data_IF_131090591930
#
_entry.id   IF_131090591930
#
_cell.length_a   1.000
_cell.length_b   1.000
_cell.length_c   1.000
_cell.angle_alpha   90.00
_cell.angle_beta   90.00
_cell.angle_gamma   90.00
#
_symmetry.space_group_name_H-M   'P 1'
#
loop_
_entity.id
_entity.type
_entity.pdbx_description
1 polymer ?
#
# COMPACT_ATOMS: atom_id res chain seq x y z
N UNK A 1 40.17 -53.04 -18.08
CA UNK A 1 38.82 -52.00 -18.42
C UNK A 1 37.42 -52.19 -17.66
N UNK A 2 37.95 -52.11 -16.37
CA UNK A 2 36.98 -51.90 -15.65
C UNK A 2 36.76 -50.76 -14.53
N UNK A 3 37.84 -49.82 -14.61
CA UNK A 3 37.59 -48.63 -13.67
C UNK A 3 36.54 -47.29 -13.86
N UNK A 4 36.97 -47.55 -15.42
CA UNK A 4 35.70 -45.93 -16.28
C UNK A 4 34.57 -45.81 -16.36
N UNK A 5 33.98 -47.04 -16.28
CA UNK A 5 32.78 -47.12 -16.36
C UNK A 5 32.30 -46.90 -15.07
N UNK A 6 32.81 -47.50 -13.92
CA UNK A 6 32.42 -47.31 -12.34
C UNK A 6 32.46 -45.58 -12.28
N UNK A 7 33.38 -44.91 -12.46
CA UNK A 7 33.38 -43.62 -12.37
C UNK A 7 32.08 -42.68 -12.82
N UNK A 8 31.58 -43.01 -14.10
CA UNK A 8 30.94 -42.46 -14.86
C UNK A 8 29.40 -42.43 -14.34
N UNK A 9 29.18 -43.75 -13.55
CA UNK A 9 28.03 -43.81 -13.30
C UNK A 9 27.89 -43.06 -11.53
N UNK A 10 29.22 -43.36 -10.90
CA UNK A 10 28.95 -42.30 -9.65
C UNK A 10 28.42 -40.53 -10.00
N UNK A 11 29.25 -40.58 -11.34
CA UNK A 11 28.83 -38.84 -11.45
C UNK A 11 27.57 -38.43 -11.57
N UNK A 12 27.09 -39.58 -12.18
CA UNK A 12 25.63 -39.01 -12.91
C UNK A 12 24.34 -39.26 -10.88
N UNK A 13 24.90 -40.46 -10.24
CA UNK A 13 23.89 -40.37 -9.80
C UNK A 13 24.33 -38.94 -8.21
N UNK A 14 25.89 -38.76 -8.59
CA UNK A 14 25.88 -37.48 -7.53
C UNK A 14 25.05 -35.97 -8.32
N UNK A 15 25.31 -36.61 -9.64
CA UNK A 15 24.08 -34.89 -10.36
C UNK A 15 22.61 -34.87 -10.17
N UNK A 16 22.42 -36.25 -9.92
CA UNK A 16 21.19 -36.22 -10.16
C UNK A 16 20.32 -36.33 -8.64
N UNK A 17 21.64 -36.73 -7.29
CA UNK A 17 20.87 -36.68 -5.97
C UNK A 17 21.52 -34.95 -5.55
N UNK A 18 22.04 -34.27 -6.38
CA UNK A 18 22.66 -32.88 -5.61
C UNK A 18 21.66 -31.93 -5.96
N UNK A 19 20.73 -32.22 -7.44
CA UNK A 19 19.78 -31.09 -8.36
C UNK A 19 18.26 -31.78 -7.67
N UNK A 20 17.85 -31.00 -6.39
CA UNK A 20 16.62 -30.52 -6.02
C UNK A 20 16.77 -28.85 -5.24
N UNK A 21 17.91 -28.84 -4.88
CA UNK A 21 17.65 -27.67 -4.05
C UNK A 21 18.31 -26.05 -4.40
N UNK A 22 18.03 -25.89 -5.78
CA UNK A 22 17.95 -24.74 -6.58
C UNK A 22 17.12 -24.44 -7.21
N UNK A 23 16.12 -24.91 -7.06
CA UNK A 23 14.85 -23.56 -7.90
C UNK A 23 14.26 -22.95 -6.14
N UNK A 24 14.45 -21.88 -6.80
CA UNK A 24 14.04 -20.70 -5.38
C UNK A 24 12.47 -20.88 -5.13
N UNK A 25 12.75 -21.28 -3.81
CA UNK A 25 11.21 -20.83 -3.08
C UNK A 25 10.39 -20.24 -3.90
N UNK A 26 9.72 -20.33 -4.95
CA UNK A 26 8.89 -19.45 -5.54
C UNK A 26 7.38 -18.92 -4.67
N UNK A 27 7.31 -17.62 -4.33
CA UNK A 27 6.45 -17.18 -3.27
C UNK A 27 5.49 -17.41 -3.63
N UNK A 28 4.83 -19.01 -2.77
CA UNK A 28 3.08 -18.83 -3.31
C UNK A 28 2.51 -18.60 -2.54
N UNK A 29 1.22 -17.77 -3.22
CA UNK A 29 0.37 -16.84 -3.13
C UNK A 29 -0.88 -17.96 -3.14
N UNK A 30 -1.75 -18.50 -1.66
CA UNK A 30 -2.92 -18.56 -1.84
C UNK A 30 -3.93 -17.67 -1.57
N UNK A 31 -5.41 -17.50 -2.55
CA UNK A 31 -6.29 -16.53 -2.95
C UNK A 31 -7.40 -17.10 -2.51
N UNK A 32 -7.69 -16.38 -1.38
CA UNK A 32 -9.25 -16.60 -0.62
C UNK A 32 -10.17 -15.46 -0.85
N UNK A 33 -11.28 -15.47 -2.21
CA UNK A 33 -12.28 -14.72 -2.21
C UNK A 33 -12.97 -14.76 -0.69
N UNK A 34 -13.08 -13.07 -0.21
CA UNK A 34 -13.80 -13.15 1.07
C UNK A 34 -15.36 -12.60 0.99
N UNK A 35 -15.47 -11.06 0.07
CA UNK A 35 -16.33 -10.76 -0.30
C UNK A 35 -16.61 -9.88 -2.10
N UNK A 36 -17.51 -9.85 -2.00
CA UNK A 36 -18.40 -9.64 -3.66
C UNK A 36 -18.95 -7.86 -3.25
N UNK A 37 -18.21 -7.06 -3.65
CA UNK A 37 -18.59 -5.63 -3.30
C UNK A 37 -19.31 -5.15 -4.17
N UNK A 38 -20.64 -4.61 -3.36
CA UNK A 38 -21.45 -4.04 -4.36
C UNK A 38 -21.49 -3.14 -5.21
N UNK A 39 -20.55 -2.57 -6.02
CA UNK A 39 -20.07 -1.32 -6.70
C UNK A 39 -19.29 -2.16 -7.89
N UNK A 40 -20.16 -1.75 -8.78
CA UNK A 40 -19.57 -1.61 -10.30
C UNK A 40 -17.81 -1.61 -10.53
N UNK A 41 -17.85 -1.99 -11.30
CA UNK A 41 -15.97 -2.08 -11.62
C UNK A 41 -15.60 -0.60 -12.46
N UNK A 42 -16.61 0.26 -13.00
CA UNK A 42 -16.64 1.26 -13.89
C UNK A 42 -17.09 2.71 -13.07
N UNK A 43 -17.48 2.23 -12.25
CA UNK A 43 -18.05 3.18 -10.84
C UNK A 43 -17.24 4.23 -10.52
N UNK A 44 -15.93 4.20 -11.25
CA UNK A 44 -14.59 5.17 -10.08
C UNK A 44 -14.79 4.85 -8.86
N UNK A 45 -13.88 3.19 -8.56
CA UNK A 45 -13.32 2.95 -7.47
C UNK A 45 -12.07 3.37 -6.96
N UNK A 46 -12.26 3.75 -5.77
CA UNK A 46 -11.15 4.62 -5.24
C UNK A 46 -9.96 3.44 -4.65
N UNK A 47 -10.88 2.82 -4.03
CA UNK A 47 -9.53 1.45 -3.89
C UNK A 47 -10.56 0.82 -2.50
N UNK A 48 -9.35 0.71 -1.54
CA UNK A 48 -10.16 -0.17 -0.40
C UNK A 48 -9.02 0.81 1.08
N UNK A 49 -9.45 0.56 2.62
CA UNK A 49 -8.71 0.58 4.03
C UNK A 49 -9.38 0.05 4.43
N UNK A 50 -8.63 -0.15 5.54
CA UNK A 50 -8.96 -1.62 6.38
C UNK A 50 -8.73 -0.52 7.73
N UNK A 51 -9.41 -0.90 8.46
CA UNK A 51 -9.74 -0.21 10.31
C UNK A 51 -10.28 -1.65 11.46
N UNK A 52 -9.34 -1.65 11.82
CA UNK A 52 -9.23 -3.30 12.76
C UNK A 52 -9.52 -4.34 12.35
N UNK A 53 -10.56 -4.77 11.97
CA UNK A 53 -11.09 -6.34 11.40
C UNK A 53 -12.24 -5.68 10.36
N UNK A 54 -11.96 -4.14 9.92
CA UNK A 54 -13.12 -4.05 8.95
C UNK A 54 -12.41 -3.15 7.51
N UNK A 55 -12.73 -4.13 6.47
CA UNK A 55 -12.83 -3.37 4.93
C UNK A 55 -13.63 -2.30 4.75
N UNK A 56 -13.20 -0.86 4.48
CA UNK A 56 -14.18 -0.10 3.45
C UNK A 56 -13.75 0.27 1.81
N UNK A 57 -14.45 -0.02 1.16
CA UNK A 57 -14.03 0.39 -0.01
C UNK A 57 -15.33 1.34 -0.26
N UNK A 58 -14.78 2.41 -1.26
CA UNK A 58 -15.40 3.33 -1.77
C UNK A 58 -15.07 3.59 -3.14
N UNK A 59 -16.45 4.15 -3.74
CA UNK A 59 -16.33 5.01 -5.07
C UNK A 59 -15.95 6.49 -5.19
N UNK A 60 -16.18 7.22 -6.64
CA UNK A 60 -15.97 8.41 -6.19
C UNK A 60 -17.14 9.60 -6.25
N UNK A 61 -18.32 8.46 -6.46
CA UNK A 61 -19.99 9.38 -6.00
C UNK A 61 -19.71 9.28 -4.38
N UNK A 62 -19.05 8.78 -3.60
CA UNK A 62 -19.09 8.42 -2.02
C UNK A 62 -19.91 7.56 -1.87
N UNK A 63 -20.12 6.59 -2.63
CA UNK A 63 -20.99 5.27 -1.65
C UNK A 63 -19.57 4.45 -0.97
N UNK A 64 -19.89 3.46 -0.03
CA UNK A 64 -19.26 2.98 0.19
C UNK A 64 -19.96 1.36 0.79
N UNK A 65 -18.94 0.75 1.02
CA UNK A 65 -19.21 -0.46 1.48
C UNK A 65 -18.12 -0.55 2.84
N UNK A 66 -18.69 -1.15 4.00
CA UNK A 66 -18.14 -1.79 5.10
C UNK A 66 -18.11 -3.38 5.59
N UNK A 67 -17.39 -3.94 5.03
CA UNK A 67 -17.25 -5.43 5.35
C UNK A 67 -16.50 -5.47 6.77
N UNK A 68 -17.50 -6.64 7.42
CA UNK A 68 -16.45 -6.88 8.81
C UNK A 68 -15.92 -8.45 8.54
N UNK A 69 -14.49 -8.77 8.38
CA UNK A 69 -14.05 -9.59 8.16
C UNK A 69 -14.02 -11.19 8.76
N UNK A 70 -14.83 -10.77 10.09
CA UNK A 70 -14.87 -11.92 11.60
C UNK A 70 -16.34 -12.10 11.56
N UNK A 71 -17.32 -11.29 11.17
CA UNK A 71 -18.55 -11.43 11.07
C UNK A 71 -18.61 -11.88 9.72
N UNK A 72 -18.73 -11.60 8.81
CA UNK A 72 -19.21 -11.29 7.55
C UNK A 72 -20.20 -10.49 7.09
N UNK A 73 -20.50 -9.56 7.74
CA UNK A 73 -21.38 -8.94 7.19
C UNK A 73 -21.04 -7.95 7.02
N UNK A 74 -21.39 -6.89 5.78
CA UNK A 74 -21.82 -5.60 5.35
C UNK A 74 -22.41 -4.78 5.16
N UNK A 75 -22.55 -3.59 5.30
CA UNK A 75 -23.42 -2.46 5.75
C UNK A 75 -22.77 -1.61 4.55
N UNK A 76 -23.91 -0.85 3.58
CA UNK A 76 -23.76 -0.42 2.46
C UNK A 76 -23.76 1.51 2.73
N UNK A 77 -22.71 2.42 2.99
CA UNK A 77 -23.39 3.79 3.23
C UNK A 77 -22.74 4.70 1.98
N UNK A 78 -23.27 5.85 2.31
CA UNK A 78 -22.99 7.05 1.27
C UNK A 78 -22.34 8.32 2.51
N UNK A 79 -21.40 8.61 1.61
CA UNK A 79 -21.09 10.28 2.22
C UNK A 79 -22.25 11.39 2.11
N UNK A 80 -21.50 12.32 2.45
CA UNK A 80 -22.55 13.45 2.30
C UNK A 80 -21.48 14.60 1.49
N UNK A 81 -21.35 13.84 0.26
CA UNK A 81 -20.19 14.89 -0.66
C UNK A 81 -20.90 13.76 -1.87
N UNK A 82 -21.00 15.40 -3.46
CA UNK A 82 -21.48 14.65 -4.42
C UNK A 82 -20.18 13.92 -5.06
N UNK A 83 -19.27 14.22 -4.88
CA UNK A 83 -17.95 13.51 -5.31
C UNK A 83 -16.55 13.55 -4.17
N UNK A 84 -15.87 12.38 -4.40
CA UNK A 84 -14.72 12.24 -3.34
C UNK A 84 -13.41 11.87 -4.00
N UNK A 85 -12.57 12.27 -4.00
CA UNK A 85 -10.97 12.05 -4.72
C UNK A 85 -10.76 10.85 -3.54
N UNK A 86 -10.03 11.05 -2.57
CA UNK A 86 -9.70 10.14 -1.93
C UNK A 86 -10.13 9.63 -0.35
N UNK A 87 -10.04 8.78 0.08
CA UNK A 87 -10.87 8.72 1.47
C UNK A 87 -9.77 7.76 2.58
N UNK A 88 -9.56 8.28 3.98
CA UNK A 88 -9.17 7.33 4.99
C UNK A 88 -10.65 6.84 6.01
N UNK A 89 -9.83 6.33 7.09
CA UNK A 89 -11.29 5.61 8.36
C UNK A 89 -10.37 6.21 9.03
N UNK A 90 -11.14 6.87 9.84
CA UNK A 90 -10.63 7.08 11.60
C UNK A 90 -11.57 6.42 12.57
N UNK A 91 -11.50 5.69 13.31
CA UNK A 91 -12.38 5.35 14.45
C UNK A 91 -14.21 4.42 13.64
N UNK A 92 -13.49 3.76 12.45
CA UNK A 92 -14.31 3.12 12.35
C UNK A 92 -15.56 4.05 11.16
N UNK A 93 -14.94 5.28 10.99
CA UNK A 93 -15.84 6.32 10.16
C UNK A 93 -14.62 6.65 9.26
N UNK A 94 -15.54 7.39 7.69
CA UNK A 94 -14.93 7.75 6.74
C UNK A 94 -14.38 9.23 7.13
N UNK A 95 -12.79 9.48 6.79
CA UNK A 95 -12.62 10.97 6.49
C UNK A 95 -12.51 10.47 5.10
N UNK A 96 -12.76 12.02 4.15
CA UNK A 96 -12.42 12.28 2.71
C UNK A 96 -12.05 13.29 2.22
N UNK A 97 -11.57 13.24 0.99
CA UNK A 97 -11.22 14.63 0.36
C UNK A 97 -12.15 14.42 -0.96
N UNK A 98 -12.85 15.96 -0.89
CA UNK A 98 -14.58 16.00 -1.66
C UNK A 98 -13.38 16.72 -3.22
N UNK A 99 -14.34 16.40 -3.77
CA UNK A 99 -14.20 17.35 -5.28
C UNK A 99 -13.74 18.64 -5.43
N UNK A 100 -13.71 19.34 -4.41
CA UNK A 100 -13.28 21.02 -4.30
C UNK A 100 -11.85 20.93 -3.05
N UNK A 101 -11.68 19.45 -3.12
CA UNK A 101 -10.15 19.84 -2.08
C UNK A 101 -10.64 20.19 -0.57
N UNK A 102 -11.61 19.96 0.15
CA UNK A 102 -11.71 19.93 1.79
C UNK A 102 -12.29 18.40 2.30
N UNK A 103 -11.36 18.13 3.21
CA UNK A 103 -11.43 17.59 4.31
C UNK A 103 -13.05 16.96 4.60
N UNK A 104 -14.10 16.15 4.30
CA UNK A 104 -15.16 15.88 5.21
C UNK A 104 -15.56 14.50 6.09
N UNK A 105 -16.14 14.40 6.67
CA UNK A 105 -16.68 13.16 7.32
C UNK A 105 -16.33 13.27 8.46
N UNK A 106 -15.30 11.87 9.30
CA UNK A 106 -15.06 12.37 11.19
C UNK A 106 -13.91 13.55 10.85
N UNK A 107 -13.83 14.69 10.41
CA UNK A 107 -12.83 15.65 10.71
C UNK A 107 -13.10 16.70 11.82
N UNK A 108 -11.41 16.49 12.59
CA UNK A 108 -11.27 17.49 13.79
C UNK A 108 -11.59 18.67 13.99
N UNK A 109 -11.92 19.49 15.20
CA UNK A 109 -12.86 20.59 15.11
C UNK A 109 -11.60 21.81 15.08
N UNK A 110 -10.41 21.48 15.03
CA UNK A 110 -9.86 22.47 15.67
C UNK A 110 -8.95 22.34 13.52
N UNK A 111 -8.92 21.29 13.03
CA UNK A 111 -8.16 21.44 11.57
C UNK A 111 -8.88 22.75 10.51
N UNK A 112 -8.01 23.28 9.91
CA UNK A 112 -8.77 24.28 9.06
C UNK A 112 -9.61 23.63 8.04
N UNK A 113 -10.67 24.57 8.36
CA UNK A 113 -11.80 24.06 6.84
C UNK A 113 -11.45 24.65 5.57
N UNK A 114 -10.21 25.33 5.27
CA UNK A 114 -10.12 25.05 3.59
C UNK A 114 -10.14 24.09 2.48
N UNK A 115 -9.95 24.70 1.55
CA UNK A 115 -9.78 23.76 0.52
C UNK A 115 -8.40 23.53 0.06
N UNK A 116 -7.73 22.26 -0.06
CA UNK A 116 -6.65 21.88 -0.83
C UNK A 116 -6.13 21.36 -1.98
N UNK A 117 -4.86 21.21 -2.23
CA UNK A 117 -4.96 21.01 -3.77
C UNK A 117 -3.92 20.08 -3.89
N UNK A 118 -4.88 18.74 -3.23
CA UNK A 118 -4.39 17.37 -2.64
C UNK A 118 -5.21 16.58 -3.58
N UNK A 119 -4.42 14.91 -4.36
CA UNK A 119 -5.32 13.51 -4.87
C UNK A 119 -5.07 12.77 -3.63
N UNK A 120 -4.61 12.81 -2.36
CA UNK A 120 -4.33 11.85 -1.73
C UNK A 120 -4.43 12.29 -0.29
N UNK A 121 -5.30 11.56 0.68
CA UNK A 121 -5.89 11.98 2.12
C UNK A 121 -5.23 10.41 2.97
N UNK A 122 -4.44 10.33 4.15
CA UNK A 122 -3.76 9.36 4.75
C UNK A 122 -3.73 9.89 6.03
N UNK A 123 -4.39 9.21 7.12
CA UNK A 123 -4.34 9.35 8.65
C UNK A 123 -3.17 8.66 9.25
N UNK A 124 -2.30 8.96 10.25
CA UNK A 124 -2.10 8.37 11.40
C UNK A 124 -2.29 9.00 12.73
N UNK A 125 -1.58 8.08 13.91
CA UNK A 125 -2.46 8.72 15.11
C UNK A 125 -1.64 9.94 15.48
N UNK A 126 -0.92 10.83 15.18
CA UNK A 126 -0.36 12.07 14.99
C UNK A 126 -1.01 13.29 14.13
N UNK A 127 -1.90 12.74 13.32
CA UNK A 127 -2.17 13.51 11.98
C UNK A 127 -2.88 13.22 10.77
N UNK A 128 -3.31 14.25 10.23
CA UNK A 128 -3.75 14.13 8.59
C UNK A 128 -2.65 14.50 7.53
N UNK A 129 -2.24 13.67 6.66
CA UNK A 129 -1.34 13.56 5.37
C UNK A 129 -2.16 13.94 4.47
N UNK A 130 -1.98 15.63 3.42
CA UNK A 130 -2.47 15.55 2.11
C UNK A 130 -1.20 15.75 1.14
N UNK A 131 -1.63 14.56 0.17
CA UNK A 131 -0.71 14.58 -0.64
C UNK A 131 -1.08 14.63 -2.12
N UNK A 132 -0.33 14.82 -3.39
CA UNK A 132 -0.40 14.51 -4.89
C UNK A 132 -0.83 15.64 -5.34
N UNK A 133 -0.45 16.58 -4.84
CA UNK A 133 -0.99 18.24 -5.01
C UNK A 133 1.07 18.72 -5.19
N UNK A 134 1.33 20.11 -5.41
CA UNK A 134 2.51 20.76 -5.31
C UNK A 134 3.39 20.54 -4.48
N UNK A 135 2.61 20.51 -3.07
CA UNK A 135 3.44 20.17 -1.82
C UNK A 135 2.52 19.38 -1.02
N UNK A 136 3.20 18.52 -0.47
CA UNK A 136 2.42 17.27 0.89
C UNK A 136 2.06 18.44 1.93
N UNK A 137 0.82 18.39 3.08
CA UNK A 137 0.50 19.31 3.65
C UNK A 137 0.08 18.03 5.16
N UNK A 138 0.79 18.55 6.27
CA UNK A 138 0.17 17.81 6.95
C UNK A 138 -0.48 18.61 8.28
N UNK A 139 -1.18 17.88 8.84
CA UNK A 139 -2.31 18.39 9.71
C UNK A 139 -2.28 17.77 10.83
N UNK A 140 -0.94 18.11 11.60
CA UNK A 140 -1.68 17.65 13.29
C UNK A 140 -2.30 17.62 14.07
N UNK A 141 -2.35 16.16 14.81
CA UNK A 141 -4.10 16.28 15.83
C UNK A 141 -4.78 17.43 16.25
N UNK A 142 -3.68 18.58 16.92
CA UNK A 142 -4.82 19.78 17.38
C UNK A 142 -4.45 21.00 16.39
N UNK A 143 -3.82 21.38 14.92
CA UNK A 143 -3.25 22.21 14.37
C UNK A 143 -4.63 22.98 13.93
N UNK A 144 -4.60 24.05 14.05
CA UNK A 144 -5.08 25.29 13.65
C UNK A 144 -4.81 25.74 12.10
N UNK A 145 -3.22 25.25 12.15
CA UNK A 145 -2.73 25.86 10.72
C UNK A 145 -2.06 24.90 9.97
N UNK A 146 -2.29 24.58 8.83
CA UNK A 146 -1.78 23.61 7.89
C UNK A 146 0.17 23.69 7.83
N UNK A 147 0.54 22.63 7.85
CA UNK A 147 2.02 22.58 7.92
C UNK A 147 2.71 22.26 6.34
N UNK A 148 3.23 22.90 6.07
CA UNK A 148 3.63 22.42 4.59
C UNK A 148 4.82 21.82 4.38
N UNK A 149 5.09 20.75 3.64
CA UNK A 149 6.40 19.84 3.25
C UNK A 149 6.61 20.48 1.88
N UNK A 150 7.20 21.17 1.59
CA UNK A 150 7.79 21.10 -0.05
C UNK A 150 8.71 20.35 0.01
N UNK A 151 8.85 20.30 -1.97
CA UNK A 151 9.33 18.97 -2.71
C UNK A 151 8.46 17.57 -2.27
N UNK A 152 8.08 17.25 -1.51
CA UNK A 152 7.25 15.86 -0.82
C UNK A 152 6.10 15.96 -1.97
N UNK A 153 6.06 14.99 -3.00
CA UNK A 153 4.95 14.43 -3.61
C UNK A 153 4.35 12.80 -3.32
N UNK A 154 5.20 12.17 -3.30
CA UNK A 154 4.67 10.88 -2.77
C UNK A 154 4.83 10.43 -1.17
N UNK A 155 4.03 10.14 -0.33
CA UNK A 155 4.44 10.33 1.05
C UNK A 155 3.05 9.49 1.26
N UNK A 156 3.32 9.05 2.76
CA UNK A 156 2.71 8.31 3.19
C UNK A 156 2.85 8.76 4.90
N UNK A 157 2.09 8.92 5.91
CA UNK A 157 2.47 9.17 7.37
C UNK A 157 2.53 7.51 7.52
N UNK A 158 3.23 7.84 9.05
CA UNK A 158 3.31 6.67 9.32
C UNK A 158 2.91 7.02 10.98
N UNK A 159 3.07 5.73 12.29
CA UNK A 159 2.27 6.63 13.32
C UNK A 159 3.80 7.04 14.03
N UNK A 160 3.64 7.52 14.98
CA UNK A 160 4.98 8.97 15.52
C UNK A 160 5.33 9.54 14.84
N UNK A 161 4.76 9.74 13.86
CA UNK A 161 4.82 11.73 13.46
C UNK A 161 6.00 11.68 12.38
N UNK A 162 6.52 9.84 11.62
CA UNK A 162 7.26 10.36 10.97
C UNK A 162 6.30 10.07 9.62
N UNK A 163 6.89 10.60 8.30
CA UNK A 163 6.17 10.40 6.97
C UNK A 163 7.46 9.79 5.80
N UNK A 164 6.86 8.66 5.56
CA UNK A 164 7.58 7.99 4.25
C UNK A 164 7.26 9.14 3.37
N UNK A 165 8.64 9.30 2.56
CA UNK A 165 8.73 9.52 0.70
C UNK A 165 9.49 9.11 0.25
N UNK A 166 8.73 9.11 -0.90
CA UNK A 166 9.52 8.25 -2.38
C UNK A 166 9.63 9.33 -3.48
N UNK A 167 10.84 9.36 -3.54
CA UNK A 167 10.84 10.80 -4.92
C UNK A 167 12.59 10.72 -5.18
N UNK A 168 12.83 11.33 -6.44
CA UNK A 168 13.67 11.49 -7.32
C UNK A 168 14.83 12.52 -6.46
N UNK A 169 16.15 11.38 -6.06
CA UNK A 169 17.07 12.20 -5.29
C UNK A 169 18.13 13.03 -6.40
N UNK A 170 17.95 14.30 -5.74
CA UNK A 170 18.56 15.59 -6.91
C UNK A 170 20.15 15.11 -6.96
N UNK A 171 20.66 14.10 -6.34
CA UNK A 171 21.98 13.82 -6.62
C UNK A 171 22.35 12.90 -7.50
N UNK A 172 21.87 12.13 -7.51
CA UNK A 172 21.89 10.71 -8.98
C UNK A 172 20.92 10.67 -9.77
N UNK A 173 19.81 11.27 -9.78
CA UNK A 173 17.95 11.19 -9.89
C UNK A 173 17.79 9.58 -10.00
N UNK A 174 17.93 8.91 -8.70
CA UNK A 174 17.78 7.81 -8.55
C UNK A 174 16.50 8.06 -8.09
N UNK A 175 15.56 6.96 -7.59
CA UNK A 175 14.12 7.01 -6.60
C UNK A 175 15.03 6.21 -5.28
N UNK A 176 13.94 7.27 -4.38
CA UNK A 176 15.01 6.33 -3.16
C UNK A 176 13.78 6.63 -1.92
N UNK A 177 13.67 5.78 -1.11
CA UNK A 177 12.76 5.77 -0.40
C UNK A 177 12.98 6.06 1.13
N UNK A 178 12.47 7.33 1.32
CA UNK A 178 13.18 8.19 2.46
C UNK A 178 12.23 8.53 3.67
N UNK A 179 13.02 8.72 5.00
CA UNK A 179 11.79 8.59 6.43
C UNK A 179 12.05 10.45 6.27
N UNK A 180 11.00 10.98 6.97
CA UNK A 180 10.76 12.67 7.04
C UNK A 180 10.29 12.76 8.49
N UNK A 181 10.60 13.27 9.11
CA UNK A 181 9.48 14.26 10.12
C UNK A 181 8.64 14.75 9.72
N UNK A 182 7.06 14.81 10.46
CA UNK A 182 6.21 15.30 10.53
C UNK A 182 6.28 17.41 10.09
N UNK A 183 7.13 17.83 10.37
CA UNK A 183 7.94 18.99 9.72
C UNK A 183 8.74 19.28 8.18
N UNK A 184 8.44 17.80 7.64
CA UNK A 184 9.69 18.37 6.48
C UNK A 184 11.18 17.66 6.46
N UNK A 185 11.87 17.44 7.84
CA UNK A 185 13.12 17.51 7.70
C UNK A 185 13.99 16.05 7.67
N UNK A 186 14.72 15.86 6.72
CA UNK A 186 15.09 14.54 6.15
C UNK A 186 15.63 14.02 7.61
N UNK A 187 15.31 13.09 8.50
CA UNK A 187 15.66 11.89 9.38
C UNK A 187 16.81 10.91 8.97
N UNK A 188 16.02 10.08 7.50
CA UNK A 188 16.96 9.14 7.11
C UNK A 188 17.09 8.17 5.44
N UNK A 189 17.82 8.29 5.07
CA UNK A 189 17.91 7.81 3.58
C UNK A 189 18.02 6.02 3.85
N UNK A 190 16.58 5.56 3.57
CA UNK A 190 16.62 4.64 3.94
C UNK A 190 16.53 3.41 2.45
N UNK A 191 16.30 3.52 1.73
CA UNK A 191 16.59 2.49 0.05
C UNK A 191 16.73 2.85 -0.73
N UNK A 192 17.79 2.97 -1.53
CA UNK A 192 17.69 3.57 -3.15
C UNK A 192 17.42 2.47 -4.23
N UNK A 193 16.59 2.51 -4.95
CA UNK A 193 15.81 2.28 -6.21
C UNK A 193 16.78 2.00 -7.03
N UNK A 194 16.78 1.12 -8.30
CA UNK A 194 17.15 0.98 -9.40
C UNK A 194 16.92 2.24 -10.44
N UNK A 195 17.90 2.61 -11.46
CA UNK A 195 17.65 3.49 -12.18
C UNK A 195 16.36 3.42 -12.88
N UNK A 196 15.59 2.13 -13.49
CA UNK A 196 14.63 1.49 -13.95
C UNK A 196 13.48 1.56 -13.54
N UNK A 197 13.48 1.80 -12.14
CA UNK A 197 12.36 1.63 -11.18
C UNK A 197 11.10 2.87 -11.68
N UNK A 198 9.99 2.25 -12.08
CA UNK A 198 8.99 3.00 -12.06
C UNK A 198 8.08 2.78 -11.06
N UNK A 199 7.58 3.77 -10.36
CA UNK A 199 6.73 3.18 -9.24
C UNK A 199 5.47 3.85 -9.37
N UNK A 200 4.44 3.27 -8.96
CA UNK A 200 3.19 2.83 -9.34
C UNK A 200 2.11 3.17 -7.97
N UNK A 201 2.45 3.02 -6.99
CA UNK A 201 1.70 3.67 -5.49
C UNK A 201 2.68 2.85 -4.36
N UNK A 202 2.68 3.42 -3.31
CA UNK A 202 2.81 3.81 -2.26
C UNK A 202 1.31 3.34 -0.64
N UNK A 203 2.03 2.50 -0.42
CA UNK A 203 1.16 1.91 1.04
C UNK A 203 1.49 1.46 2.28
N UNK A 204 1.00 1.22 3.24
CA UNK A 204 1.57 0.81 4.28
C UNK A 204 1.80 -0.99 4.48
N UNK A 205 2.55 -1.20 4.84
CA UNK A 205 2.82 -3.01 5.15
C UNK A 205 2.03 -3.36 6.29
N UNK A 206 2.25 -4.50 6.75
CA UNK A 206 1.05 -4.95 7.83
C UNK A 206 1.46 -4.43 8.55
N UNK A 207 0.45 -4.34 9.93
CA UNK A 207 0.50 -3.73 11.30
C UNK A 207 1.82 -4.38 11.72
N UNK A 208 3.11 -3.68 11.96
CA UNK A 208 4.12 -3.45 12.81
C UNK A 208 4.59 -2.91 13.61
N UNK A 209 5.96 -2.82 14.32
CA UNK A 209 6.18 -2.33 15.82
C UNK A 209 6.97 -1.16 14.70
N UNK A 210 7.50 -0.90 13.01
CA UNK A 210 7.92 0.00 12.51
C UNK A 210 7.68 1.21 11.34
N UNK A 211 5.57 0.65 11.02
CA UNK A 211 5.75 1.39 10.09
C UNK A 211 5.87 1.06 8.74
N UNK A 212 6.21 -0.55 8.20
CA UNK A 212 7.06 -0.71 7.03
C UNK A 212 6.42 -0.15 5.87
N UNK A 213 7.29 0.35 4.64
CA UNK A 213 6.75 0.63 3.57
C UNK A 213 6.23 -0.84 2.47
N UNK A 214 5.29 -0.57 1.99
CA UNK A 214 4.65 -1.23 1.01
C UNK A 214 5.39 -0.41 -0.51
N UNK A 215 5.74 -0.62 -1.14
CA UNK A 215 6.31 -0.08 -2.80
C UNK A 215 5.48 -1.00 -4.01
N UNK A 216 4.36 -0.26 -4.67
CA UNK A 216 4.38 -0.67 -5.98
C UNK A 216 5.07 -0.13 -7.01
N UNK A 217 5.53 -1.29 -7.86
CA UNK A 217 6.44 -0.64 -9.26
C UNK A 217 6.71 -1.55 -10.85
N UNK A 218 6.27 -1.09 -11.49
CA UNK A 218 6.76 -1.78 -12.57
C UNK A 218 7.24 -2.50 -13.55
N UNK A 219 8.06 -3.05 -13.24
CA UNK A 219 9.07 -4.01 -13.54
C UNK A 219 8.74 -5.17 -14.69
N UNK A 220 9.24 -4.88 -15.72
CA UNK A 220 9.46 -5.99 -17.15
C UNK A 220 7.81 -5.73 -17.68
N UNK A 221 6.83 -5.06 -17.40
CA UNK A 221 5.82 -4.92 -17.30
C UNK A 221 4.57 -5.68 -16.55
N UNK A 222 5.02 -6.26 -15.59
CA UNK A 222 4.29 -6.63 -14.41
C UNK A 222 4.69 -5.78 -13.18
N UNK A 223 3.60 -5.92 -12.62
CA UNK A 223 3.75 -4.79 -11.51
C UNK A 223 4.21 -5.72 -9.97
N UNK A 224 5.13 -5.27 -9.63
CA UNK A 224 6.64 -5.59 -8.18
C UNK A 224 5.51 -5.16 -7.09
N UNK A 225 5.39 -6.09 -5.89
CA UNK A 225 4.92 -5.41 -4.73
C UNK A 225 6.62 -5.50 -3.84
N UNK A 226 6.92 -4.97 -3.56
CA UNK A 226 8.09 -4.70 -2.27
C UNK A 226 8.35 -4.65 -0.84
N UNK A 227 8.09 -5.18 0.19
CA UNK A 227 7.89 -4.72 1.52
C UNK A 227 9.52 -4.01 1.97
N UNK A 228 9.88 -2.85 2.87
CA UNK A 228 10.57 -2.39 2.82
C UNK A 228 10.55 -1.94 4.38
N UNK A 229 11.65 -2.13 6.05
CA UNK A 229 11.96 -1.79 7.04
C UNK A 229 12.17 -0.32 6.56
N UNK A 230 12.17 0.23 7.55
CA UNK A 230 12.76 2.04 8.32
C UNK A 230 13.82 1.99 8.56
N UNK A 231 14.59 0.43 8.52
CA UNK A 231 15.97 -0.11 8.45
C UNK A 231 16.52 -0.50 7.34
N UNK A 232 16.17 -0.10 6.33
CA UNK A 232 16.51 -0.27 4.76
C UNK A 232 16.53 -1.68 4.41
N UNK A 233 15.89 -2.74 4.96
CA UNK A 233 16.15 -4.07 4.34
C UNK A 233 14.79 -4.27 3.93
N UNK A 234 14.77 -4.68 3.04
CA UNK A 234 13.68 -5.56 2.15
C UNK A 234 13.20 -7.16 2.30
N UNK A 235 12.45 -6.90 3.24
CA UNK A 235 12.07 -8.18 3.91
C UNK A 235 11.21 -9.16 2.53
N UNK A 236 11.10 -8.39 1.49
CA UNK A 236 10.65 -9.72 0.64
C UNK A 236 10.42 -8.31 -0.56
N UNK A 237 9.90 -9.39 -1.93
CA UNK A 237 9.79 -8.76 -3.47
C UNK A 237 8.70 -10.33 -4.03
N UNK A 238 8.12 -9.60 -4.51
CA UNK A 238 7.34 -10.36 -5.25
C UNK A 238 6.30 -10.10 -6.38
N UNK A 239 5.34 -10.50 -7.58
CA UNK A 239 4.55 -10.36 -8.47
C UNK A 239 3.14 -9.97 -7.81
N UNK A 240 2.97 -9.22 -7.60
CA UNK A 240 1.86 -8.12 -7.36
C UNK A 240 0.87 -8.38 -8.14
N UNK A 241 -0.46 -8.08 -8.26
CA UNK A 241 -1.91 -8.17 -8.82
C UNK A 241 -1.65 -6.93 -10.04
N UNK A 242 -2.15 -7.00 -11.00
CA UNK A 242 -2.30 -5.96 -11.90
C UNK A 242 -3.21 -4.68 -11.18
N UNK A 243 -2.63 -3.85 -11.73
CA UNK A 243 -3.10 -2.24 -10.57
C UNK A 243 -4.30 -1.56 -11.49
N UNK A 244 -5.37 -2.24 -10.84
CA UNK A 244 -6.87 -1.52 -10.93
C UNK A 244 -7.31 -0.64 -10.71
N UNK A 245 -7.18 -0.59 -9.43
CA UNK A 245 -7.96 0.72 -8.55
C UNK A 245 -6.34 1.39 -7.89
N UNK A 246 -6.81 2.64 -7.64
CA UNK A 246 -5.81 3.21 -6.97
C UNK A 246 -5.11 3.09 -5.59
N UNK A 247 -6.05 2.62 -5.15
CA UNK A 247 -5.79 1.85 -3.63
C UNK A 247 -6.28 0.49 -3.58
N UNK A 248 -5.42 -0.50 -4.20
CA UNK A 248 -6.36 -1.79 -4.39
C UNK A 248 -5.29 -3.00 -3.84
N UNK A 249 -4.46 -2.37 -2.93
CA UNK A 249 -3.67 -3.21 -1.62
C UNK A 249 -3.93 -2.88 -0.02
N UNK A 250 -4.20 -3.51 0.77
CA UNK A 250 -4.00 -3.33 2.33
C UNK A 250 -3.71 -4.54 3.13
N UNK A 251 -3.37 -4.12 4.14
CA UNK A 251 -3.18 -5.48 4.97
C UNK A 251 -4.80 -5.96 6.10
N UNK A 252 -4.87 -6.93 6.79
CA UNK A 252 -5.51 -7.28 7.64
C UNK A 252 -4.43 -7.27 9.15
N UNK A 253 -5.76 -7.45 10.09
CA UNK A 253 -5.14 -7.03 11.07
C UNK A 253 -4.07 -8.17 11.86
N UNK A 254 -4.04 -9.53 10.81
CA UNK A 254 -3.06 -10.75 11.11
C UNK A 254 -1.93 -10.50 9.83
N UNK A 255 -1.90 -9.20 9.64
CA UNK A 255 -0.94 -9.11 8.43
C UNK A 255 -0.78 -10.07 7.56
N UNK A 256 -2.58 -10.30 6.92
CA UNK A 256 -2.42 -11.02 5.28
C UNK A 256 -2.91 -10.25 4.48
N UNK A 257 -2.27 -10.19 3.25
CA UNK A 257 -2.50 -8.90 2.26
C UNK A 257 -3.94 -9.06 2.03
N UNK A 258 -4.46 -7.78 1.57
CA UNK A 258 -5.80 -8.02 1.05
C UNK A 258 -5.61 -7.41 -0.19
N UNK A 259 -6.45 -7.53 -1.19
CA UNK A 259 -6.28 -7.33 -2.80
C UNK A 259 -7.86 -7.29 -3.54
N UNK A 260 -8.37 -5.83 -4.03
CA UNK A 260 -8.99 -5.56 -4.61
C UNK A 260 -9.29 -6.51 -6.34
N UNK A 261 -9.76 -7.46 -7.02
CA UNK A 261 -9.36 -8.16 -7.66
C UNK A 261 -10.73 -7.71 -8.81
N UNK A 262 -10.29 -7.79 -9.96
CA UNK A 262 -11.50 -8.42 -11.20
C UNK A 262 -11.83 -9.60 -11.30
N UNK A 263 -12.70 -10.49 -11.03
CA UNK A 263 -13.22 -11.50 -11.24
C UNK A 263 -14.55 -11.80 -11.74
N UNK A 264 -14.29 -11.94 -13.24
CA UNK A 264 -15.52 -12.07 -14.07
C UNK A 264 -16.52 -10.86 -13.85
N UNK A 265 -16.01 -9.95 -14.19
CA UNK A 265 -16.30 -8.68 -14.05
C UNK A 265 -17.00 -7.64 -12.81
N UNK A 266 -16.73 -8.92 -11.77
CA UNK A 266 -17.29 -8.75 -10.17
C UNK A 266 -15.75 -7.88 -9.89
N UNK A 267 -16.15 -6.85 -8.90
CA UNK A 267 -15.21 -6.83 -8.28
C UNK A 267 -15.36 -7.26 -6.55
N UNK A 268 -14.09 -7.95 -6.54
CA UNK A 268 -14.00 -8.86 -5.25
C UNK A 268 -12.98 -7.99 -4.18
N UNK A 269 -13.67 -8.60 -2.94
CA UNK A 269 -11.87 -8.12 -1.91
C UNK A 269 -11.75 -10.18 -2.14
N UNK A 270 -10.51 -10.07 -2.56
CA UNK A 270 -9.58 -11.29 -2.27
C UNK A 270 -8.71 -11.56 -0.72
N UNK A 271 -8.64 -12.04 -0.46
CA UNK A 271 -7.10 -12.62 0.51
C UNK A 271 -5.78 -13.77 0.39
N UNK A 272 -4.69 -12.92 0.18
CA UNK A 272 -3.74 -13.72 -0.43
C UNK A 272 -2.92 -14.02 0.93
N UNK A 273 -2.62 -14.90 1.20
CA UNK A 273 -2.15 -15.62 2.22
C UNK A 273 -0.66 -15.76 1.33
N UNK A 274 0.51 -15.50 2.31
CA UNK A 274 2.17 -15.61 1.44
C UNK A 274 2.31 -16.32 2.12
N UNK A 275 3.00 -17.42 1.72
CA UNK A 275 3.40 -18.63 1.95
C UNK A 275 5.17 -18.57 1.41
N UNK A 276 6.53 -18.50 1.90
CA UNK A 276 7.83 -18.30 1.78
C UNK A 276 8.18 -17.02 1.04
N UNK A 277 7.37 -15.94 1.09
CA UNK A 277 7.55 -14.78 0.46
C UNK A 277 9.42 -14.57 0.37
N UNK A 278 9.95 -14.43 -0.79
CA UNK A 278 11.55 -14.87 -0.86
C UNK A 278 12.04 -13.27 -0.76
N UNK A 279 12.66 -12.83 0.70
CA UNK A 279 13.66 -11.97 0.66
C UNK A 279 14.18 -12.38 2.13
#
# INVERSE_FOLDING_TARGET
MKMRSLLICCLFICAAVVLPQLVGAQTMVEKTPLFKVPLSADSGIIGMRVSGNKVFVANSAGRFVRYDLDSKEALNGRVSADKIIDFDVALGQMIFLDGNGRIGGRVRASWPGQSYVASKIDLSNEGLLLSGGDQAIFLEKNATEPAYLPGLAMVLPVDNGFVWAVQINSKDGNWNADLYDSFGNLMHEVYKFSDVFDPSGLELGPLGTEGELLVSAIENKVRKLSLIGNNGYMFWKMDGPPKLFPRDVAFDNLGNMLVLELQDKDVWLTRWVLTHPEG
#
